data_IF_179161108653
#
_entry.id   IF_179161108653
#
_cell.length_a   1.000
_cell.length_b   1.000
_cell.length_c   1.000
_cell.angle_alpha   90.00
_cell.angle_beta   90.00
_cell.angle_gamma   90.00
#
_symmetry.space_group_name_H-M   'P 1'
#
loop_
_entity.id
_entity.type
_entity.pdbx_description
1 polymer ?
#
# COMPACT_ATOMS: atom_id res chain seq x y z
N UNK A 1 -13.76 -3.73 -2.18
CA UNK A 1 -12.49 -3.96 -1.38
C UNK A 1 -11.72 -2.63 -1.70
N UNK A 2 -11.15 -2.11 -0.05
CA UNK A 2 -10.55 -1.01 0.00
C UNK A 2 -9.59 -0.57 0.06
N UNK A 3 -8.59 0.04 -1.09
CA UNK A 3 -7.21 -0.06 -0.89
C UNK A 3 -6.57 -0.11 0.53
N UNK A 4 -5.96 -0.94 0.79
CA UNK A 4 -5.30 -0.69 2.41
C UNK A 4 -3.77 0.16 2.02
N UNK A 5 -3.81 1.79 3.13
CA UNK A 5 -2.48 2.17 3.08
C UNK A 5 -1.63 1.25 2.79
N UNK A 6 0.03 1.46 2.36
CA UNK A 6 0.99 0.61 3.42
C UNK A 6 1.49 0.69 4.16
N UNK A 7 1.43 0.49 4.99
CA UNK A 7 1.49 0.17 6.68
C UNK A 7 2.89 -0.77 6.42
N UNK A 8 3.97 -0.24 7.41
CA UNK A 8 4.95 -1.03 7.68
C UNK A 8 4.91 -1.66 9.16
N UNK A 9 4.14 -3.16 8.98
CA UNK A 9 3.55 -3.45 9.87
C UNK A 9 4.44 -4.35 10.50
N UNK A 10 5.47 -4.32 11.21
CA UNK A 10 6.25 -5.56 12.10
C UNK A 10 5.94 -6.67 12.50
N UNK A 11 4.69 -7.28 12.30
CA UNK A 11 4.46 -8.26 12.81
C UNK A 11 4.61 -9.25 11.71
N UNK A 12 5.60 -9.70 11.97
CA UNK A 12 5.25 -11.44 11.21
C UNK A 12 4.80 -12.07 10.53
N UNK A 13 3.26 -11.70 10.37
CA UNK A 13 2.39 -12.52 9.74
C UNK A 13 2.66 -13.33 8.25
N UNK A 14 3.06 -14.90 9.10
CA UNK A 14 3.73 -15.88 7.96
C UNK A 14 2.93 -16.10 6.40
N UNK A 15 1.45 -16.04 6.64
CA UNK A 15 0.44 -15.69 5.86
C UNK A 15 -0.06 -14.28 4.63
N UNK A 16 0.40 -13.10 5.52
CA UNK A 16 0.60 -12.08 4.45
C UNK A 16 1.65 -12.42 3.52
N UNK A 17 2.25 -12.59 2.57
CA UNK A 17 3.17 -12.15 1.64
C UNK A 17 3.64 -11.60 1.51
N UNK A 18 4.44 -10.47 2.30
CA UNK A 18 4.67 -8.91 1.96
C UNK A 18 4.43 -8.41 0.70
N UNK A 19 4.07 -7.35 0.54
CA UNK A 19 4.08 -7.12 -1.30
C UNK A 19 5.68 -6.99 -1.78
N UNK A 20 6.41 -6.64 -0.53
CA UNK A 20 7.81 -6.70 -1.01
C UNK A 20 8.69 -7.49 -1.01
N UNK A 21 8.07 -9.07 -1.13
CA UNK A 21 8.68 -10.25 -1.08
C UNK A 21 7.58 -10.82 -2.31
N UNK A 22 6.76 -10.34 -3.00
CA UNK A 22 5.88 -11.33 -4.03
C UNK A 22 6.35 -10.12 -5.37
N UNK A 23 6.56 -8.63 -4.92
CA UNK A 23 7.00 -7.64 -6.02
C UNK A 23 8.04 -6.85 -6.10
N UNK A 24 8.86 -6.59 -7.74
CA UNK A 24 10.05 -6.23 -7.25
C UNK A 24 9.76 -4.92 -7.01
N UNK A 25 10.30 -4.19 -6.20
CA UNK A 25 10.18 -2.65 -5.57
C UNK A 25 10.73 -1.98 -6.54
N UNK A 26 11.39 -1.86 -7.36
CA UNK A 26 11.68 -0.87 -8.05
C UNK A 26 10.96 -0.73 -9.58
N UNK A 27 9.91 -1.99 -9.50
CA UNK A 27 9.58 -1.35 -10.31
C UNK A 27 8.28 -0.36 -10.53
N UNK A 28 8.14 0.49 -11.98
CA UNK A 28 7.31 2.34 -11.61
C UNK A 28 6.48 2.43 -11.09
N UNK A 29 5.14 1.42 -11.21
CA UNK A 29 4.11 1.76 -10.08
C UNK A 29 4.43 1.47 -8.77
N UNK A 30 4.61 0.91 -8.13
CA UNK A 30 5.50 1.08 -6.74
C UNK A 30 5.75 2.42 -6.27
N UNK A 31 6.88 2.82 -7.22
CA UNK A 31 7.44 4.31 -7.15
C UNK A 31 6.63 5.02 -6.92
N UNK A 32 5.69 5.16 -7.99
CA UNK A 32 4.58 5.64 -8.34
C UNK A 32 3.38 5.40 -6.97
N UNK A 33 3.38 4.66 -6.44
CA UNK A 33 2.78 4.51 -4.85
C UNK A 33 2.92 5.06 -3.97
N UNK A 34 3.91 5.11 -4.14
CA UNK A 34 4.55 6.30 -2.96
C UNK A 34 4.92 7.51 -3.03
N UNK A 35 4.50 8.10 -4.16
CA UNK A 35 4.48 9.75 -4.39
C UNK A 35 2.81 9.81 -4.67
N UNK A 36 2.24 9.10 -4.46
CA UNK A 36 0.68 9.39 -3.92
C UNK A 36 0.35 10.16 -3.02
N UNK A 37 -0.72 10.94 -2.71
CA UNK A 37 -1.34 11.43 -1.18
C UNK A 37 -2.35 10.45 -1.01
N UNK A 38 -2.24 9.49 -0.64
CA UNK A 38 -3.16 8.91 -0.20
C UNK A 38 -3.90 8.84 1.00
N UNK A 39 -3.44 10.06 1.76
CA UNK A 39 -4.53 11.14 2.78
C UNK A 39 -5.31 11.92 2.22
N UNK A 40 -5.35 12.28 1.18
CA UNK A 40 -6.14 13.24 0.04
C UNK A 40 -7.04 12.22 -0.63
N UNK A 41 -6.53 11.33 -1.28
CA UNK A 41 -7.71 10.30 -1.82
C UNK A 41 -8.73 9.80 -0.52
N UNK A 42 -8.46 8.99 0.65
CA UNK A 42 -9.09 8.87 1.35
C UNK A 42 -9.73 9.68 2.30
N UNK A 43 -9.61 11.01 1.85
CA UNK A 43 -10.39 12.17 2.61
C UNK A 43 -11.42 12.29 1.42
N UNK A 44 -11.25 12.31 0.20
CA UNK A 44 -12.30 12.59 -0.96
C UNK A 44 -13.10 11.69 -1.54
N UNK A 45 -12.76 10.13 -1.24
CA UNK A 45 -13.51 9.12 -1.86
C UNK A 45 -14.05 8.08 -0.46
N UNK A 46 -13.32 7.98 0.82
CA UNK A 46 -14.22 7.90 1.77
C UNK A 46 -15.75 7.79 1.82
N UNK A 47 -16.53 7.03 1.10
CA UNK A 47 -18.13 7.29 1.42
C UNK A 47 -18.42 7.75 3.26
N UNK A 48 -19.48 8.31 3.42
CA UNK A 48 -20.20 9.18 4.50
C UNK A 48 -20.61 7.80 4.75
#
# INVERSE_FOLDING_TARGET
>A
MRPKKPETTEEHDLFRARVDQIIIMKHELVQMAARIDWDWIDREVAPL
#
